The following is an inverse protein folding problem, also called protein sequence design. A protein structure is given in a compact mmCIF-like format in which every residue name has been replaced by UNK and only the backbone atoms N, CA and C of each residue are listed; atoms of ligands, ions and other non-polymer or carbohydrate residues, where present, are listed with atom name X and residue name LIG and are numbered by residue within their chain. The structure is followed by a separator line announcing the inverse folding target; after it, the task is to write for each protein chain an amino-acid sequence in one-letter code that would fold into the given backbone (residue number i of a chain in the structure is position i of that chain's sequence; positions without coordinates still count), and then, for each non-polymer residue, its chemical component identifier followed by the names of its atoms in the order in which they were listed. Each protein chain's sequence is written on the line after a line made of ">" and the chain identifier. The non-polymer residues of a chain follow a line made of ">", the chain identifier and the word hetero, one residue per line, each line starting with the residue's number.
data_IF_488451696387
#
_entry.id   IF_488451696387
#
_cell.length_a   1.000
_cell.length_b   1.000
_cell.length_c   1.000
_cell.angle_alpha   90.00
_cell.angle_beta   90.00
_cell.angle_gamma   90.00
#
_symmetry.space_group_name_H-M   'P 1'
#
loop_
_entity.id
_entity.type
_entity.pdbx_description
1 polymer ?
#
# COMPACT_ATOMS: atom_id res chain seq x y z
N UNK A 1 15.05 -42.72 -10.08
CA UNK A 1 14.29 -41.34 -9.68
C UNK A 1 15.32 -40.67 -8.99
N UNK A 2 16.02 -39.79 -9.06
CA UNK A 2 16.67 -38.81 -8.32
C UNK A 2 16.48 -37.49 -8.33
N UNK A 3 16.40 -37.38 -6.84
CA UNK A 3 15.70 -36.03 -6.41
C UNK A 3 16.81 -34.79 -6.27
N UNK A 4 16.57 -33.90 -6.96
CA UNK A 4 17.67 -32.70 -7.36
C UNK A 4 17.22 -31.95 -6.04
N UNK A 5 18.02 -32.25 -4.64
CA UNK A 5 17.77 -30.90 -3.90
C UNK A 5 18.14 -29.70 -4.19
N UNK A 6 17.46 -28.56 -4.59
CA UNK A 6 18.04 -27.41 -4.94
C UNK A 6 18.03 -26.53 -3.29
N UNK A 7 19.68 -26.24 -2.73
CA UNK A 7 20.31 -25.85 -2.05
C UNK A 7 19.62 -24.07 -2.37
N UNK A 8 18.99 -23.51 -1.78
CA UNK A 8 19.22 -22.02 -1.68
C UNK A 8 19.93 -20.95 -0.74
N UNK A 9 20.64 -21.24 -0.75
CA UNK A 9 21.75 -20.04 -0.31
C UNK A 9 21.38 -18.96 0.13
N UNK A 10 20.95 -18.49 1.29
CA UNK A 10 20.69 -17.34 1.47
C UNK A 10 21.70 -16.54 1.81
N UNK A 11 22.00 -15.76 0.98
CA UNK A 11 22.85 -14.83 1.31
C UNK A 11 22.38 -13.62 2.34
N UNK A 12 22.70 -13.97 3.64
CA UNK A 12 22.68 -12.85 4.33
C UNK A 12 23.89 -11.83 4.36
N UNK A 13 22.63 -10.95 3.57
CA UNK A 13 23.48 -9.42 3.18
C UNK A 13 23.86 -8.75 4.42
N UNK A 14 24.83 -8.50 5.67
CA UNK A 14 24.35 -7.65 6.46
C UNK A 14 24.00 -6.09 5.94
N UNK A 15 22.49 -5.66 6.32
CA UNK A 15 22.11 -4.95 6.24
C UNK A 15 22.84 -3.97 7.02
N UNK A 16 23.29 -3.23 6.13
CA UNK A 16 24.15 -1.81 7.14
C UNK A 16 22.86 -1.09 7.37
N UNK A 17 23.34 -0.91 8.85
CA UNK A 17 22.28 0.56 9.73
C UNK A 17 22.65 1.46 9.27
N UNK A 18 21.52 2.29 8.05
CA UNK A 18 21.33 3.33 7.85
C UNK A 18 21.11 4.57 8.69
N UNK A 19 21.88 5.42 9.47
CA UNK A 19 21.97 6.60 10.35
C UNK A 19 20.85 7.55 9.94
N UNK A 20 19.95 7.67 11.38
CA UNK A 20 18.83 8.46 11.26
C UNK A 20 19.05 10.06 11.05
N UNK A 21 18.83 10.22 9.96
CA UNK A 21 17.92 12.01 10.30
C UNK A 21 17.20 12.27 9.01
N UNK A 22 16.01 11.59 9.43
CA UNK A 22 14.51 10.82 9.11
C UNK A 22 13.52 12.35 8.64
N UNK A 23 13.60 12.62 7.84
CA UNK A 23 11.89 13.35 6.98
C UNK A 23 11.87 12.72 5.67
N UNK A 24 10.48 12.50 5.52
CA UNK A 24 9.90 11.59 4.66
C UNK A 24 8.80 12.48 4.38
N UNK A 25 8.23 12.24 3.66
CA UNK A 25 6.49 12.68 3.07
C UNK A 25 6.38 12.35 1.58
N UNK A 26 5.06 11.69 1.53
CA UNK A 26 4.61 11.43 0.12
C UNK A 26 2.94 11.29 0.57
N UNK A 27 2.18 11.90 -0.26
CA UNK A 27 0.92 12.03 -0.76
C UNK A 27 0.57 12.10 -2.05
N UNK A 28 -0.52 11.08 -2.53
CA UNK A 28 -1.03 11.50 -4.24
C UNK A 28 -2.21 10.85 -3.79
N UNK A 29 -2.98 11.19 -5.00
CA UNK A 29 -4.66 10.91 -5.00
C UNK A 29 -4.72 10.90 -6.24
N UNK A 30 -3.87 10.96 -6.76
CA UNK A 30 -3.32 10.43 -8.50
C UNK A 30 -3.72 9.27 -9.17
N UNK A 31 -2.88 8.59 -8.25
CA UNK A 31 -2.62 6.83 -8.74
C UNK A 31 -3.79 5.64 -8.69
N UNK A 32 -3.93 5.40 -10.18
CA UNK A 32 -4.54 3.80 -10.25
C UNK A 32 -4.25 3.02 -9.84
N UNK A 33 -4.90 1.97 -9.87
CA UNK A 33 -4.39 0.07 -9.45
C UNK A 33 -5.61 -0.74 -10.07
N UNK A 34 -5.04 -1.88 -10.12
CA UNK A 34 -5.52 -3.29 -10.84
C UNK A 34 -4.66 -4.15 -10.37
N UNK A 35 -5.41 -5.86 -10.21
CA UNK A 35 -4.28 -6.78 -10.22
C UNK A 35 -5.22 -7.75 -9.80
N UNK A 36 -4.93 -8.36 -8.86
CA UNK A 36 -5.49 -10.15 -8.65
C UNK A 36 -5.70 -10.52 -6.97
N UNK A 37 -7.06 -10.90 -6.60
CA UNK A 37 -6.56 -11.48 -5.34
C UNK A 37 -6.92 -13.01 -5.64
N UNK A 38 -6.07 -13.68 -4.64
CA UNK A 38 -6.14 -15.02 -4.43
C UNK A 38 -6.74 -15.55 -2.97
N UNK A 39 -7.48 -16.17 -2.70
CA UNK A 39 -8.14 -16.93 -1.10
C UNK A 39 -8.15 -18.37 -1.18
N UNK A 40 -7.26 -18.27 0.04
CA UNK A 40 -6.87 -19.67 0.28
C UNK A 40 -7.58 -19.97 2.39
N UNK A 41 -7.96 -21.42 2.03
CA UNK A 41 -8.13 -21.47 4.05
C UNK A 41 -7.36 -21.68 4.52
N UNK A 42 -5.56 -22.08 4.42
CA UNK A 42 -4.68 -22.12 5.25
C UNK A 42 -3.62 -21.05 5.22
N UNK A 43 -2.94 -20.64 5.91
CA UNK A 43 -1.92 -19.40 6.01
C UNK A 43 -0.33 -20.59 4.95
N UNK A 44 -0.26 -21.58 5.49
CA UNK A 44 0.55 -22.32 4.72
C UNK A 44 0.15 -22.73 3.34
N UNK A 45 -1.16 -22.74 2.80
CA UNK A 45 -1.23 -22.75 1.23
C UNK A 45 -1.15 -21.15 0.80
N UNK A 46 -1.61 -20.33 1.32
CA UNK A 46 -1.43 -18.73 0.93
C UNK A 46 -0.10 -18.43 0.89
N UNK A 47 1.24 -18.78 2.10
CA UNK A 47 2.28 -18.81 1.71
C UNK A 47 3.22 -19.24 0.51
N UNK A 48 2.50 -20.76 0.53
CA UNK A 48 3.05 -21.39 -0.80
C UNK A 48 2.30 -21.09 -2.40
N UNK A 49 1.11 -20.80 -2.36
CA UNK A 49 0.67 -20.25 -3.65
C UNK A 49 0.05 -21.08 -4.55
N UNK A 50 -0.42 -22.25 -3.55
CA UNK A 50 -1.13 -23.64 -3.54
C UNK A 50 -2.69 -23.89 -3.04
N UNK A 51 -3.37 -24.35 -3.78
CA UNK A 51 -5.06 -25.22 -3.24
C UNK A 51 -6.05 -23.80 -3.04
N UNK A 52 -5.85 -22.59 -3.98
CA UNK A 52 -6.79 -21.58 -3.57
C UNK A 52 -8.03 -21.94 -3.87
N UNK A 53 -8.84 -21.37 -2.96
CA UNK A 53 -10.30 -21.51 -2.59
C UNK A 53 -10.89 -20.72 -3.95
N UNK A 54 -9.87 -19.56 -4.40
CA UNK A 54 -10.58 -19.00 -5.37
C UNK A 54 -9.24 -18.28 -5.71
N UNK A 55 -8.68 -18.56 -7.19
CA UNK A 55 -7.62 -17.78 -8.31
C UNK A 55 -7.73 -16.75 -8.65
N UNK A 56 -6.73 -15.93 -8.59
CA UNK A 56 -6.30 -14.67 -9.48
C UNK A 56 -7.63 -13.76 -9.73
N UNK A 57 -8.30 -13.79 -8.59
CA UNK A 57 -10.11 -12.68 -8.83
C UNK A 57 -9.51 -11.48 -9.31
N UNK A 58 -9.75 -10.74 -10.64
CA UNK A 58 -9.14 -9.23 -11.15
C UNK A 58 -9.59 -8.19 -10.46
N UNK A 59 -8.89 -7.63 -9.79
CA UNK A 59 -9.30 -6.52 -9.11
C UNK A 59 -9.51 -4.75 -10.58
N UNK A 60 -10.63 -4.77 -10.49
CA UNK A 60 -11.01 -3.56 -11.55
C UNK A 60 -10.28 -2.49 -10.97
N UNK A 61 -10.24 -1.69 -12.35
CA UNK A 61 -9.78 -0.31 -12.35
C UNK A 61 -10.11 0.84 -10.80
N UNK A 62 -9.07 0.72 -10.09
CA UNK A 62 -9.70 2.17 -9.11
C UNK A 62 -8.54 3.08 -8.73
N UNK A 63 -8.95 3.76 -8.40
CA UNK A 63 -8.15 5.10 -7.35
C UNK A 63 -7.49 4.63 -6.44
N UNK A 64 -6.46 4.82 -6.44
CA UNK A 64 -5.40 4.86 -4.58
C UNK A 64 -5.54 6.98 -3.83
N UNK A 65 -5.62 6.46 -2.63
CA UNK A 65 -4.44 7.18 -2.19
C UNK A 65 -3.69 6.95 -1.56
N UNK A 66 -2.18 7.44 -1.57
CA UNK A 66 -1.21 7.06 -0.71
C UNK A 66 -0.59 8.15 -0.28
N UNK A 67 -0.42 8.53 0.98
CA UNK A 67 -0.34 8.63 2.04
C UNK A 67 0.97 8.19 3.17
N UNK A 68 2.42 8.74 3.26
CA UNK A 68 2.88 8.21 4.35
C UNK A 68 4.21 9.65 4.70
N UNK A 69 4.55 9.68 5.87
CA UNK A 69 5.37 10.42 6.66
C UNK A 69 6.18 9.83 7.75
N UNK A 70 7.28 10.01 8.07
CA UNK A 70 7.88 9.94 9.00
C UNK A 70 9.24 11.44 8.79
N UNK A 71 8.42 12.96 9.40
CA UNK A 71 8.84 14.37 10.22
C UNK A 71 10.12 14.79 9.28
N UNK A 72 9.40 15.71 8.32
CA UNK A 72 9.41 16.68 7.96
C UNK A 72 8.07 17.77 8.32
N UNK A 73 7.44 18.99 8.84
CA UNK A 73 6.95 19.55 9.42
C UNK A 73 5.72 19.40 9.78
N UNK A 74 5.21 18.16 10.50
CA UNK A 74 4.45 17.41 11.61
C UNK A 74 3.53 17.49 10.24
N UNK A 75 2.03 16.57 9.77
CA UNK A 75 1.18 16.86 9.59
C UNK A 75 0.23 15.42 10.09
N UNK A 76 0.84 15.48 11.57
CA UNK A 76 0.05 14.93 12.36
C UNK A 76 -0.15 13.28 13.09
N UNK A 77 1.01 12.68 13.34
CA UNK A 77 2.33 12.46 13.63
C UNK A 77 2.85 10.90 13.44
N UNK A 78 3.98 10.73 12.56
CA UNK A 78 4.11 8.92 12.62
C UNK A 78 3.14 8.11 11.17
N UNK A 79 2.86 8.76 10.24
CA UNK A 79 1.09 8.18 9.72
C UNK A 79 1.68 7.36 8.67
N UNK A 80 0.81 6.04 8.23
CA UNK A 80 0.69 5.79 6.70
C UNK A 80 -0.75 5.73 6.61
N UNK A 81 -1.05 5.44 5.17
CA UNK A 81 -1.92 5.09 4.29
C UNK A 81 -2.00 4.82 3.28
N UNK A 82 -2.58 3.35 2.75
CA UNK A 82 -2.97 3.49 1.02
C UNK A 82 -4.52 2.82 1.43
N UNK A 83 -5.29 3.73 0.74
CA UNK A 83 -6.87 4.17 0.96
C UNK A 83 -7.03 3.77 -0.64
N UNK A 84 -8.64 3.05 -0.91
CA UNK A 84 -8.87 3.64 -1.85
C UNK A 84 -9.70 4.96 -2.03
N UNK A 85 -9.65 5.58 -3.09
CA UNK A 85 -10.56 7.08 -2.93
C UNK A 85 -11.52 7.39 -2.62
N UNK A 86 -11.88 7.92 -1.72
CA UNK A 86 -13.52 8.32 -1.28
C UNK A 86 -14.26 9.36 -1.76
N UNK A 87 -14.15 9.64 -3.03
CA UNK A 87 -14.81 10.54 -3.98
C UNK A 87 -15.85 9.41 -4.83
N UNK A 88 -17.05 10.48 -4.21
CA UNK A 88 -18.59 10.06 -5.09
C UNK A 88 -17.98 9.73 -6.41
N UNK A 89 -17.87 8.50 -7.00
CA UNK A 89 -17.61 8.29 -8.65
C UNK A 89 -18.53 7.21 -9.31
N UNK A 90 -19.74 7.61 -9.33
CA UNK A 90 -20.66 6.92 -10.13
C UNK A 90 -20.57 4.92 -9.40
N UNK A 91 -19.68 4.93 -8.29
CA UNK A 91 -19.96 3.46 -7.83
C UNK A 91 -18.14 2.75 -8.25
N UNK A 92 -17.90 3.73 -9.43
CA UNK A 92 -16.63 3.19 -9.86
C UNK A 92 -15.38 2.85 -9.02
N UNK A 93 -15.10 3.78 -7.58
CA UNK A 93 -14.51 3.75 -6.42
C UNK A 93 -15.45 3.57 -5.41
N UNK A 94 -15.24 2.26 -4.39
CA UNK A 94 -15.47 1.89 -3.12
C UNK A 94 -15.00 2.42 -2.40
N UNK A 95 -16.07 2.69 -1.30
CA UNK A 95 -15.81 3.46 -0.28
C UNK A 95 -15.73 2.43 1.10
N UNK A 96 -16.16 3.25 2.13
CA UNK A 96 -16.27 1.79 3.83
C UNK A 96 -17.37 1.06 3.95
N UNK A 97 -18.10 1.79 3.04
CA UNK A 97 -19.65 1.03 2.80
C UNK A 97 -19.89 0.00 1.43
N UNK A 98 -19.06 -0.28 0.82
CA UNK A 98 -19.47 -0.94 -0.72
C UNK A 98 -17.97 -1.90 -0.68
N UNK A 99 -18.30 -2.79 -1.16
CA UNK A 99 -17.71 -3.87 -1.54
C UNK A 99 -16.65 -3.47 -2.59
N UNK A 100 -14.88 -3.72 -2.15
CA UNK A 100 -14.05 -3.62 -3.33
C UNK A 100 -12.99 -2.76 -2.42
N UNK A 101 -13.28 -2.10 -1.12
CA UNK A 101 -12.59 -1.14 -0.61
C UNK A 101 -11.50 -1.80 -0.10
N UNK A 102 -9.88 -0.84 -0.38
CA UNK A 102 -8.94 -1.49 0.36
C UNK A 102 -8.61 -0.03 1.46
N UNK A 103 -8.07 -0.66 2.42
CA UNK A 103 -7.51 0.49 3.54
C UNK A 103 -6.64 -0.18 4.00
N UNK A 104 -4.86 0.82 4.48
CA UNK A 104 -4.39 0.81 5.51
C UNK A 104 -4.30 1.76 6.12
N UNK A 105 -4.27 2.27 6.85
CA UNK A 105 -4.19 3.94 7.88
C UNK A 105 -3.17 3.31 9.14
N UNK A 106 -2.05 3.28 9.20
CA UNK A 106 -1.62 3.36 10.88
C UNK A 106 -1.00 4.60 11.20
N UNK A 107 -1.40 4.75 12.23
CA UNK A 107 -1.76 6.21 13.19
C UNK A 107 -0.29 6.21 13.87
N UNK A 108 0.55 5.64 14.44
CA UNK A 108 1.13 5.90 15.13
C UNK A 108 2.88 4.96 14.79
N UNK A 109 2.87 4.38 13.45
CA UNK A 109 3.91 4.02 12.52
C UNK A 109 4.04 2.65 13.29
N UNK A 110 3.68 2.46 14.33
CA UNK A 110 3.81 0.87 15.32
C UNK A 110 4.43 -0.02 14.33
N UNK A 111 3.69 -0.24 13.05
CA UNK A 111 3.93 -1.42 12.25
C UNK A 111 4.97 -1.32 11.17
N UNK A 112 5.72 -0.05 11.52
CA UNK A 112 6.85 -0.10 10.17
C UNK A 112 8.25 -0.64 10.58
N UNK A 113 8.54 -1.74 9.28
CA UNK A 113 9.66 -2.51 9.33
C UNK A 113 10.89 -1.45 8.28
N UNK A 114 10.64 -0.83 7.25
CA UNK A 114 11.57 -0.47 6.62
C UNK A 114 10.68 0.67 5.48
N UNK A 115 10.61 1.71 5.99
CA UNK A 115 10.08 2.84 5.46
C UNK A 115 10.64 3.56 4.89
N UNK A 116 11.24 3.57 3.27
CA UNK A 116 12.04 4.93 2.89
C UNK A 116 11.52 5.31 1.34
N UNK A 117 12.11 6.54 1.37
CA UNK A 117 11.95 7.46 0.43
C UNK A 117 12.80 8.62 0.01
N UNK A 118 12.24 8.83 -1.41
CA UNK A 118 13.98 8.95 -2.17
C UNK A 118 13.53 9.61 -3.15
N UNK A 119 14.50 10.45 -3.26
CA UNK A 119 14.94 11.33 -5.15
C UNK A 119 15.78 9.96 -5.72
N UNK A 120 15.68 9.99 -6.94
CA UNK A 120 16.80 9.86 -7.84
C UNK A 120 17.87 10.86 -8.30
N UNK A 121 18.98 10.78 -8.46
CA UNK A 121 20.06 11.84 -8.33
C UNK A 121 19.64 12.92 -9.66
N UNK A 122 18.88 12.37 -10.36
CA UNK A 122 18.13 13.44 -11.52
C UNK A 122 17.23 14.41 -10.46
N UNK A 123 16.41 14.27 -9.56
CA UNK A 123 15.67 14.79 -8.99
C UNK A 123 14.17 15.04 -9.69
N UNK A 124 14.40 14.00 -10.81
CA UNK A 124 12.75 13.74 -11.82
C UNK A 124 12.05 12.69 -11.05
N UNK A 125 12.91 11.89 -10.11
CA UNK A 125 12.07 10.63 -9.99
C UNK A 125 12.18 10.56 -8.62
N UNK A 126 10.59 10.56 -7.64
CA UNK A 126 10.55 10.13 -6.27
C UNK A 126 10.46 8.51 -6.60
N UNK A 127 10.77 7.89 -5.47
CA UNK A 127 10.35 6.34 -5.26
C UNK A 127 9.70 5.96 -3.81
N UNK A 128 8.95 5.79 -3.52
CA UNK A 128 8.51 5.37 -1.97
C UNK A 128 8.54 3.70 -1.86
N UNK A 129 9.04 3.30 -0.74
CA UNK A 129 8.96 1.56 -0.53
C UNK A 129 9.08 1.51 1.51
N UNK A 130 7.96 0.45 1.20
CA UNK A 130 7.43 0.59 2.51
C UNK A 130 7.06 -1.35 2.49
N UNK A 131 7.08 -1.71 3.42
CA UNK A 131 7.42 -3.12 4.27
C UNK A 131 6.73 -2.82 5.86
N UNK A 132 5.58 -3.75 5.75
CA UNK A 132 5.13 -3.63 7.10
C UNK A 132 4.36 -4.69 7.46
N UNK A 133 4.10 -5.31 8.58
CA UNK A 133 3.47 -6.57 8.65
C UNK A 133 2.55 -6.34 10.32
N UNK A 134 1.83 -7.28 10.39
CA UNK A 134 0.65 -6.94 11.57
C UNK A 134 -0.35 -6.02 11.95
N UNK A 135 -0.57 -5.46 10.25
CA UNK A 135 -1.29 -4.02 10.78
C UNK A 135 -2.71 -4.75 10.69
N UNK A 136 -3.83 -4.75 11.74
CA UNK A 136 -4.34 -4.91 11.84
C UNK A 136 -5.76 -4.54 11.91
N UNK A 137 -6.75 -4.50 12.08
CA UNK A 137 -8.13 -4.13 12.68
C UNK A 137 -8.85 -3.92 14.03
N UNK A 138 -8.86 -3.00 15.05
CA UNK A 138 -8.72 -3.41 16.52
C UNK A 138 -10.34 -3.47 16.71
N UNK A 139 -9.81 -4.21 18.05
CA UNK A 139 -11.17 -4.62 19.20
C UNK A 139 -10.81 -3.92 20.23
N UNK A 140 -11.86 -2.76 19.94
CA UNK A 140 -11.87 -1.49 21.16
C UNK A 140 -10.79 -0.53 20.41
N UNK A 141 -11.40 0.87 21.02
CA UNK A 141 -10.58 2.09 20.61
C UNK A 141 -8.73 2.36 20.82
N UNK A 142 -8.00 1.03 21.09
CA UNK A 142 -6.90 1.26 21.26
C UNK A 142 -5.96 1.21 19.72
N UNK A 143 -5.10 1.65 19.60
CA UNK A 143 -4.08 1.95 18.28
C UNK A 143 -3.67 0.79 17.37
N UNK A 144 -4.48 0.49 16.41
CA UNK A 144 -4.27 -0.42 15.43
C UNK A 144 -5.48 -0.23 14.13
N UNK A 145 -5.26 0.75 13.48
CA UNK A 145 -5.03 1.05 12.32
C UNK A 145 -5.93 0.23 11.12
N UNK A 146 -7.37 -0.03 11.35
CA UNK A 146 -8.39 0.21 10.72
C UNK A 146 -8.38 -1.21 9.61
N UNK A 147 -7.76 -1.90 9.58
CA UNK A 147 -6.93 -2.69 8.12
C UNK A 147 -8.22 -3.34 7.41
N UNK A 148 -8.52 -3.12 6.05
CA UNK A 148 -9.20 -3.90 5.68
C UNK A 148 -8.98 -3.88 3.85
N UNK A 149 -9.54 -5.24 3.58
CA UNK A 149 -9.17 -5.21 2.16
C UNK A 149 -10.52 -5.97 1.41
N UNK A 150 -10.66 -5.94 0.23
CA UNK A 150 -11.49 -6.48 -0.28
C UNK A 150 -11.69 -7.85 -0.40
N UNK A 151 -13.10 -8.32 -0.03
CA UNK A 151 -14.06 -9.70 0.12
C UNK A 151 -14.16 -10.33 -1.14
N UNK A 152 -12.82 -10.53 -1.40
CA UNK A 152 -13.03 -11.49 -3.06
C UNK A 152 -13.11 -12.75 -2.94
N UNK A 153 -14.41 -12.93 -4.04
CA UNK A 153 -14.70 -14.09 -4.33
C UNK A 153 -15.58 -15.09 -3.80
N UNK A 154 -16.20 -14.15 -2.67
CA UNK A 154 -17.14 -14.68 -1.96
C UNK A 154 -18.70 -13.55 -2.14
N UNK A 155 -19.80 -13.40 -1.80
CA UNK A 155 -20.76 -12.68 -2.07
C UNK A 155 -20.33 -11.15 -1.24
N UNK A 156 -20.41 -10.21 -1.96
CA UNK A 156 -20.42 -8.76 -2.18
C UNK A 156 -21.04 -8.65 -0.62
N UNK A 157 -19.91 -7.89 0.32
CA UNK A 157 -20.32 -7.59 1.50
C UNK A 157 -19.15 -6.26 1.99
N UNK A 158 -19.50 -5.44 2.62
CA UNK A 158 -18.69 -4.31 3.78
C UNK A 158 -18.54 -4.10 4.83
N UNK A 159 -18.24 -3.18 5.40
CA UNK A 159 -18.05 -2.95 7.18
C UNK A 159 -17.07 -4.53 7.46
N UNK A 160 -17.93 -5.12 8.59
CA UNK A 160 -17.43 -6.11 9.39
C UNK A 160 -16.58 -7.71 8.54
N UNK A 161 -17.46 -8.08 7.24
CA UNK A 161 -16.82 -8.93 6.52
C UNK A 161 -15.71 -8.64 5.61
N UNK A 162 -15.24 -7.33 5.09
CA UNK A 162 -14.31 -6.83 4.77
C UNK A 162 -12.91 -6.63 6.08
N UNK A 163 -12.59 -6.56 7.53
CA UNK A 163 -11.81 -6.53 8.35
C UNK A 163 -10.83 -7.76 8.38
N UNK A 164 -9.82 -7.60 9.25
CA UNK A 164 -8.47 -8.23 8.96
C UNK A 164 -7.42 -7.88 9.66
N UNK A 165 -6.47 -8.49 8.69
CA UNK A 165 -4.79 -8.28 9.41
C UNK A 165 -4.57 -8.73 8.70
N UNK A 166 -3.35 -7.40 7.88
CA UNK A 166 -2.55 -7.42 6.95
C UNK A 166 -1.31 -8.31 7.29
N UNK A 167 -1.27 -9.50 7.80
CA UNK A 167 -0.06 -10.44 8.25
C UNK A 167 1.81 -10.35 8.10
N UNK A 168 1.49 -10.04 6.43
CA UNK A 168 2.71 -9.15 5.59
C UNK A 168 2.57 -8.23 3.99
N UNK A 169 2.65 -7.18 4.14
CA UNK A 169 2.93 -6.47 3.28
C UNK A 169 3.68 -5.71 2.84
N UNK A 170 4.06 -4.83 0.84
CA UNK A 170 4.99 -4.18 0.61
C UNK A 170 4.14 -3.60 -0.27
N UNK A 171 4.39 -2.32 -0.29
CA UNK A 171 4.64 -1.66 -1.86
C UNK A 171 5.47 -0.70 -2.00
N UNK A 172 5.31 -0.71 -3.12
CA UNK A 172 6.72 0.23 -4.09
C UNK A 172 5.97 1.42 -4.82
N UNK A 173 5.88 2.53 -4.97
CA UNK A 173 5.67 3.47 -5.89
C UNK A 173 7.07 4.53 -6.25
N UNK A 174 6.72 4.55 -8.01
CA UNK A 174 7.54 5.30 -8.21
C UNK A 174 6.93 6.18 -8.98
N UNK A 175 7.13 7.94 -9.19
CA UNK A 175 6.52 9.00 -9.64
C UNK A 175 7.80 9.26 -10.39
N UNK A 176 7.45 9.45 -11.85
CA UNK A 176 8.55 10.67 -12.53
C UNK A 176 7.74 12.06 -13.11
N UNK A 177 8.73 12.53 -13.86
CA UNK A 177 8.77 13.70 -14.48
C UNK A 177 8.09 14.57 -13.70
N UNK A 178 8.45 14.94 -12.40
CA UNK A 178 9.03 15.49 -11.27
C UNK A 178 9.81 17.12 -11.43
N UNK A 179 9.96 17.52 -10.89
CA UNK A 179 11.27 18.76 -10.60
C UNK A 179 11.06 19.02 -9.29
N UNK A 180 11.78 18.21 -7.99
CA UNK A 180 12.63 18.29 -6.81
C UNK A 180 13.30 19.98 -6.46
N UNK A 181 12.91 20.60 -5.69
CA UNK A 181 13.67 21.46 -5.02
C UNK A 181 14.26 21.72 -4.02
N UNK A 182 15.07 22.27 -3.59
CA UNK A 182 15.65 22.51 -2.03
C UNK A 182 15.46 24.17 -2.03
N UNK A 183 13.68 24.09 -1.87
CA UNK A 183 13.33 25.35 -1.22
C UNK A 183 13.91 26.18 -0.38
N UNK A 184 14.30 25.37 0.64
CA UNK A 184 14.76 26.23 2.24
C UNK A 184 16.38 26.12 2.08
N UNK A 185 16.89 25.31 1.13
CA UNK A 185 18.67 25.26 1.63
C UNK A 185 18.95 24.31 2.90
N UNK A 186 18.10 23.60 3.22
CA UNK A 186 18.33 22.76 4.23
C UNK A 186 18.32 20.93 4.06
N UNK A 187 18.51 20.95 2.57
CA UNK A 187 18.69 19.70 1.60
C UNK A 187 17.51 18.65 1.67
N UNK A 188 15.94 19.53 1.76
CA UNK A 188 15.01 19.01 1.80
C UNK A 188 14.98 19.43 0.40
N UNK A 189 14.21 18.24 -0.27
CA UNK A 189 14.40 18.47 -1.64
C UNK A 189 12.73 18.06 -1.43
N UNK A 190 11.63 19.37 -2.11
CA UNK A 190 10.33 19.06 -2.36
C UNK A 190 9.64 19.31 -3.85
N UNK A 191 8.55 18.56 -4.15
CA UNK A 191 8.02 18.84 -5.36
C UNK A 191 6.74 19.17 -4.94
N UNK A 192 6.11 19.94 -6.07
CA UNK A 192 4.79 20.99 -5.81
C UNK A 192 4.02 20.44 -7.58
N UNK A 193 4.33 19.91 -7.88
CA UNK A 193 3.69 19.82 -9.39
C UNK A 193 3.14 18.17 -9.88
N UNK A 194 2.39 17.82 -10.26
CA UNK A 194 2.19 16.65 -10.74
C UNK A 194 3.27 15.53 -11.86
N UNK A 195 3.32 14.26 -10.80
CA UNK A 195 3.49 13.16 -11.53
C UNK A 195 3.23 13.16 -12.96
N UNK A 196 4.05 12.95 -14.21
CA UNK A 196 3.60 12.51 -15.12
C UNK A 196 3.38 11.21 -15.83
N UNK A 197 3.58 10.21 -14.53
CA UNK A 197 3.76 8.97 -14.74
C UNK A 197 3.60 8.14 -13.27
N UNK A 198 3.53 7.05 -12.92
CA UNK A 198 2.94 6.55 -11.55
C UNK A 198 3.47 4.89 -11.95
N UNK A 199 4.27 4.73 -11.47
CA UNK A 199 4.18 2.83 -11.67
C UNK A 199 4.76 2.34 -10.40
N UNK A 200 4.24 0.91 -10.09
CA UNK A 200 4.45 0.39 -8.41
C UNK A 200 3.68 -0.82 -8.63
N UNK A 201 3.51 -1.34 -7.33
CA UNK A 201 3.12 -2.30 -6.48
C UNK A 201 2.55 -1.86 -4.99
N UNK A 202 1.66 -2.67 -4.79
CA UNK A 202 1.11 -3.44 -3.49
C UNK A 202 1.13 -4.57 -3.51
N UNK A 203 1.44 -5.03 -2.60
CA UNK A 203 1.34 -7.19 -2.57
C UNK A 203 1.63 -7.31 -1.00
N UNK A 204 0.83 -8.69 -1.23
CA UNK A 204 1.10 -9.24 0.94
C UNK A 204 0.05 -10.31 1.22
N UNK A 205 -0.03 -10.70 2.08
CA UNK A 205 -0.95 -11.77 2.88
C UNK A 205 -2.16 -10.74 3.53
N UNK A 206 -3.59 -11.06 3.39
CA UNK A 206 -4.25 -10.73 4.39
C UNK A 206 -5.29 -11.23 5.08
N UNK A 207 -5.09 -11.59 6.09
CA UNK A 207 -6.00 -12.57 6.97
C UNK A 207 -7.41 -11.54 7.13
N UNK A 208 -8.83 -11.87 6.79
CA UNK A 208 -9.81 -11.91 6.96
C UNK A 208 -10.71 -12.59 8.06
N UNK A 209 -11.47 -12.23 9.14
CA UNK A 209 -11.73 -12.27 10.17
C UNK A 209 -13.02 -12.02 10.13
N UNK A 210 -14.25 -12.48 10.68
CA UNK A 210 -15.30 -12.17 10.14
C UNK A 210 -16.19 -13.72 10.84
N UNK A 211 -16.95 -12.74 11.82
CA UNK A 211 -17.91 -13.35 12.78
C UNK A 211 -19.45 -13.52 11.57
N UNK A 212 -19.77 -12.36 11.22
CA UNK A 212 -20.89 -12.63 10.47
C UNK A 212 -20.96 -12.83 9.10
N UNK A 213 -19.80 -12.90 8.39
CA UNK A 213 -19.84 -13.56 7.12
C UNK A 213 -18.91 -14.45 7.47
N UNK A 214 -19.10 -15.76 7.74
CA UNK A 214 -17.54 -16.67 7.74
C UNK A 214 -17.09 -17.14 6.52
N UNK A 215 -17.84 -17.22 5.83
CA UNK A 215 -17.29 -17.17 4.06
C UNK A 215 -16.35 -16.28 3.85
N UNK A 216 -16.59 -15.45 4.12
CA UNK A 216 -15.27 -14.18 4.00
C UNK A 216 -14.05 -14.45 4.87
N UNK A 217 -13.93 -15.54 5.57
CA UNK A 217 -12.86 -15.93 6.83
C UNK A 217 -12.17 -16.51 5.32
N UNK A 218 -10.55 -16.42 5.94
CA UNK A 218 -9.14 -16.69 4.75
C UNK A 218 -8.21 -15.99 4.89
N UNK A 219 -7.46 -16.44 3.79
CA UNK A 219 -5.59 -15.39 3.80
C UNK A 219 -6.23 -15.53 2.05
N UNK A 220 -6.06 -13.75 2.03
CA UNK A 220 -6.23 -13.58 0.80
C UNK A 220 -5.14 -12.91 0.41
N UNK A 221 -4.11 -13.39 -0.60
CA UNK A 221 -2.67 -12.84 -1.67
C UNK A 221 -3.38 -11.95 -2.52
N UNK A 222 -2.90 -10.64 -2.34
CA UNK A 222 -2.90 -9.95 -3.46
C UNK A 222 -2.10 -9.17 -3.66
N UNK A 223 -1.97 -8.95 -5.19
CA UNK A 223 -1.28 -8.67 -6.21
C UNK A 223 -1.59 -7.09 -6.75
N UNK A 224 -1.15 -5.99 -6.29
CA UNK A 224 -2.04 -4.68 -7.35
C UNK A 224 -0.44 -4.47 -7.47
N UNK A 225 -0.78 -3.68 -8.87
CA UNK A 225 0.05 -2.97 -9.77
C UNK A 225 -0.92 -1.48 -9.84
N UNK A 226 0.64 -0.38 -9.79
CA UNK A 226 0.18 1.14 -9.68
C UNK A 226 0.20 1.73 -11.21
N UNK A 227 -0.75 2.28 -11.74
CA UNK A 227 -0.96 2.90 -12.82
C UNK A 227 -1.17 4.48 -12.65
N UNK A 228 -1.47 5.47 -14.08
CA UNK A 228 -2.05 6.60 -14.59
C UNK A 228 -3.62 6.88 -14.63
N UNK A 229 -4.16 4.92 -14.24
CA UNK A 229 -5.75 6.15 -14.89
C UNK A 229 -6.15 5.95 -13.69
N UNK A 230 -6.28 7.17 -13.11
CA UNK A 230 -7.40 7.72 -12.12
C UNK A 230 -8.57 8.64 -12.81
N UNK A 231 -10.01 8.45 -12.47
CA UNK A 231 -10.87 8.52 -12.43
C UNK A 231 -11.18 9.90 -11.49
N UNK A 232 -10.37 10.37 -10.81
CA UNK A 232 -10.43 11.92 -10.19
C UNK A 232 -9.18 12.46 -10.81
N UNK A 233 -8.77 11.85 -11.52
CA UNK A 233 -7.72 12.79 -12.02
C UNK A 233 -8.50 13.54 -13.57
N UNK A 234 -9.06 12.39 -13.93
CA UNK A 234 -9.65 12.97 -15.57
C UNK A 234 -10.89 13.71 -15.07
N UNK A 235 -11.47 14.01 -13.87
CA UNK A 235 -13.06 14.38 -13.39
C UNK A 235 -12.22 15.81 -12.05
N UNK A 236 -11.24 15.77 -12.40
CA UNK A 236 -11.10 17.51 -11.80
C UNK A 236 -10.87 17.45 -10.04
N UNK A 237 -11.18 15.52 -9.60
CA UNK A 237 -10.98 15.63 -8.38
C UNK A 237 -9.98 15.84 -7.47
N UNK A 238 -9.28 14.90 -8.26
CA UNK A 238 -7.58 14.64 -7.37
C UNK A 238 -6.94 15.89 -7.03
N UNK A 239 -6.31 16.21 -5.79
CA UNK A 239 -5.24 17.05 -5.95
C UNK A 239 -4.00 17.08 -6.16
N UNK A 240 -3.14 17.75 -6.30
CA UNK A 240 -2.22 17.87 -6.53
C UNK A 240 -1.13 17.14 -5.85
N UNK A 241 0.28 16.75 -6.04
CA UNK A 241 0.84 16.15 -5.60
C UNK A 241 1.96 16.81 -5.07
N UNK A 242 2.34 15.24 -3.74
CA UNK A 242 3.30 16.20 -2.85
C UNK A 242 4.16 15.04 -2.44
N UNK A 243 5.67 15.45 -2.91
CA UNK A 243 6.64 14.61 -2.36
C UNK A 243 8.08 15.22 -2.02
N UNK A 244 8.81 14.69 -0.74
CA UNK A 244 9.53 14.99 0.19
C UNK A 244 10.24 13.99 0.57
N UNK A 245 11.35 14.62 0.45
CA UNK A 245 12.35 13.87 1.03
C UNK A 245 14.04 14.34 1.30
N UNK A 246 15.21 14.40 2.16
CA UNK A 246 16.34 14.51 2.16
C UNK A 246 17.34 13.66 1.66
N UNK A 247 16.98 12.87 1.10
CA UNK A 247 17.47 11.40 0.56
C UNK A 247 17.84 11.45 -1.23
N UNK A 248 18.45 11.27 -1.67
CA UNK A 248 19.05 11.27 -3.02
C UNK A 248 20.25 9.83 -3.28
N UNK A 249 19.59 9.22 -4.44
CA UNK A 249 20.53 7.84 -4.11
C UNK A 249 20.71 7.82 -5.92
#
# INVERSE_FOLDING_TARGET
>A
MTTLLLSVVLLQGSAASIPQDRSFFAASERIGYTGTISVYNTLKDAQEGRNPRHANIPVPQRDLVIYTVLNRPSFYDNFNSILTLWYPNEGRNPNNKNEGFVQMYDSNANNWKNHVGFWQKDLDTFVLQVKGENASYPLGEAAGDFARLWNAGVPPTSGEGTKGTFLVYEYRLVATGLAAEDKDKDGFYENTKNATNYSGYFKGIFRNESERHPESNGYYVFNLTFNNVSWAVQNGFAKDDRFGSKTVQ
#
